data_IF_936056902077
#
_entry.id   IF_936056902077
#
_cell.length_a   1.000
_cell.length_b   1.000
_cell.length_c   1.000
_cell.angle_alpha   90.00
_cell.angle_beta   90.00
_cell.angle_gamma   90.00
#
_symmetry.space_group_name_H-M   'P 1'
#
loop_
_entity.id
_entity.type
_entity.pdbx_description
1 polymer ?
#
# COMPACT_ATOMS: atom_id res chain seq x y z
N UNK A 1 -43.28 37.18 18.37
CA UNK A 1 -42.11 37.26 17.31
C UNK A 1 -40.97 36.06 17.52
N UNK A 2 -41.41 35.00 16.96
CA UNK A 2 -40.55 34.09 16.80
C UNK A 2 -39.82 33.81 16.33
N UNK A 3 -38.34 33.69 16.17
CA UNK A 3 -37.06 34.15 15.37
C UNK A 3 -37.19 32.64 14.63
N UNK A 4 -37.29 32.76 13.13
CA UNK A 4 -37.45 32.14 12.42
C UNK A 4 -36.23 31.27 11.96
N UNK A 5 -35.86 30.22 12.57
CA UNK A 5 -34.73 29.52 12.71
C UNK A 5 -34.83 28.76 11.15
N UNK A 6 -34.78 29.12 10.13
CA UNK A 6 -34.91 28.86 8.71
C UNK A 6 -33.97 27.02 8.63
N UNK A 7 -33.78 26.44 7.98
CA UNK A 7 -33.10 25.29 7.96
C UNK A 7 -32.04 25.65 7.40
N UNK A 8 -30.70 25.63 8.49
CA UNK A 8 -29.49 25.78 8.20
C UNK A 8 -29.27 24.39 7.15
N UNK A 9 -28.64 25.06 6.21
CA UNK A 9 -28.44 24.70 4.97
C UNK A 9 -26.84 24.37 5.51
N UNK A 10 -27.15 22.82 5.54
CA UNK A 10 -25.64 22.22 5.49
C UNK A 10 -24.99 23.29 4.76
N UNK A 11 -24.16 23.99 5.11
CA UNK A 11 -22.58 24.04 4.49
C UNK A 11 -21.91 22.33 4.46
N UNK A 12 -22.33 22.07 3.36
CA UNK A 12 -21.83 21.16 2.90
C UNK A 12 -20.15 21.17 2.89
N UNK A 13 -19.22 20.98 3.94
CA UNK A 13 -17.96 21.01 3.51
C UNK A 13 -17.83 20.16 2.18
N UNK A 14 -17.86 21.14 1.24
CA UNK A 14 -17.48 20.47 -0.03
C UNK A 14 -16.27 20.11 0.41
N UNK A 15 -16.11 18.98 0.81
CA UNK A 15 -14.95 18.04 0.69
C UNK A 15 -14.21 18.24 -0.72
N UNK A 16 -13.19 18.31 -0.46
CA UNK A 16 -11.86 18.24 -1.68
C UNK A 16 -12.02 16.93 -2.22
N UNK A 17 -13.19 16.68 -2.52
CA UNK A 17 -13.64 15.31 -3.00
C UNK A 17 -14.16 15.36 -3.97
N UNK A 18 -14.41 16.46 -5.17
CA UNK A 18 -14.21 16.60 -6.79
C UNK A 18 -13.91 14.92 -7.28
N UNK A 19 -14.05 14.81 -8.25
CA UNK A 19 -13.76 13.40 -9.00
C UNK A 19 -12.30 13.40 -9.59
N UNK A 20 -11.68 12.14 -8.65
CA UNK A 20 -10.45 12.23 -8.81
C UNK A 20 -9.29 11.38 -9.51
N UNK A 21 -8.69 12.05 -10.05
CA UNK A 21 -7.66 11.28 -11.35
C UNK A 21 -7.41 9.88 -10.64
N UNK A 22 -7.94 9.02 -11.57
CA UNK A 22 -7.14 7.29 -10.98
C UNK A 22 -6.34 7.43 -12.04
N UNK A 23 -5.59 6.86 -11.93
CA UNK A 23 -4.24 6.13 -13.09
C UNK A 23 -5.20 5.54 -13.94
N UNK A 24 -4.99 5.51 -15.34
CA UNK A 24 -5.57 4.96 -16.50
C UNK A 24 -4.30 3.39 -16.24
N UNK A 25 -4.37 2.97 -18.24
CA UNK A 25 -3.61 1.47 -18.10
C UNK A 25 -2.28 2.21 -18.74
N UNK A 26 -2.68 3.11 -19.28
CA UNK A 26 -1.47 3.81 -19.72
C UNK A 26 -0.61 4.34 -18.80
N UNK A 27 -0.89 4.94 -17.63
CA UNK A 27 -0.31 5.13 -16.35
C UNK A 27 0.63 4.28 -16.06
N UNK A 28 0.16 3.33 -16.11
CA UNK A 28 0.94 2.04 -15.57
C UNK A 28 1.84 1.22 -16.45
N UNK A 29 1.72 1.37 -18.05
CA UNK A 29 2.59 1.19 -19.10
C UNK A 29 3.69 1.82 -18.83
N UNK A 30 3.68 3.55 -19.16
CA UNK A 30 4.54 4.44 -19.00
C UNK A 30 5.16 4.99 -17.69
N UNK A 31 4.54 4.00 -16.38
CA UNK A 31 4.91 4.81 -15.04
C UNK A 31 4.89 5.99 -15.39
N UNK A 32 3.88 6.47 -15.21
CA UNK A 32 3.62 7.83 -15.11
C UNK A 32 3.13 8.09 -14.08
N UNK A 33 3.16 8.82 -12.82
CA UNK A 33 2.61 9.27 -11.74
C UNK A 33 1.08 10.19 -11.97
N UNK A 34 0.02 9.98 -11.39
CA UNK A 34 -1.24 10.72 -11.65
C UNK A 34 -0.96 12.21 -11.08
N UNK A 35 -0.87 13.02 -11.93
CA UNK A 35 -1.07 14.65 -11.74
C UNK A 35 -1.58 14.70 -10.45
N UNK A 36 -2.79 14.59 -9.78
CA UNK A 36 -3.68 15.15 -9.08
C UNK A 36 -3.69 14.01 -7.56
N UNK A 37 -3.77 14.07 -6.52
CA UNK A 37 -3.27 13.63 -5.51
C UNK A 37 -3.77 14.46 -4.48
N UNK A 38 -4.73 13.76 -3.41
CA UNK A 38 -5.39 13.98 -2.52
C UNK A 38 -4.48 14.17 -1.49
N UNK A 39 -4.70 15.41 -0.34
CA UNK A 39 -4.46 15.35 0.64
C UNK A 39 -5.45 15.72 1.60
N UNK A 40 -5.13 14.84 2.25
CA UNK A 40 -6.15 15.30 3.56
C UNK A 40 -5.58 14.76 4.95
N UNK A 41 -4.71 15.88 5.37
CA UNK A 41 -3.62 15.71 6.50
C UNK A 41 -2.10 14.83 5.49
N UNK A 42 -2.89 14.00 5.17
CA UNK A 42 -1.93 13.09 4.08
C UNK A 42 -2.49 13.17 2.96
N UNK A 43 -1.58 12.28 2.24
CA UNK A 43 -1.92 11.59 0.90
C UNK A 43 -2.60 10.17 0.49
N UNK A 44 -4.12 10.08 0.18
CA UNK A 44 -5.04 9.10 0.75
C UNK A 44 -5.24 8.89 -0.95
N UNK A 45 -5.74 7.56 -0.72
CA UNK A 45 -6.05 6.81 -1.89
C UNK A 45 -7.85 6.57 -1.34
N UNK A 46 -8.91 7.20 -3.12
CA UNK A 46 -9.97 7.10 -3.25
C UNK A 46 -10.54 5.63 -3.24
N UNK A 47 -12.07 5.28 -3.13
CA UNK A 47 -12.15 3.65 -3.09
C UNK A 47 -12.02 2.89 -4.43
N UNK A 48 -11.58 3.72 -5.91
CA UNK A 48 -11.15 3.47 -7.19
C UNK A 48 -9.99 2.96 -6.96
N UNK A 49 -9.15 3.92 -6.59
CA UNK A 49 -7.89 3.19 -6.39
C UNK A 49 -7.24 2.46 -5.36
N UNK A 50 -7.95 2.36 -4.62
CA UNK A 50 -7.88 1.11 -3.60
C UNK A 50 -8.66 0.07 -4.10
N UNK A 51 -9.00 -0.03 -4.74
CA UNK A 51 -9.41 -1.53 -5.57
C UNK A 51 -8.75 -1.58 -7.08
N UNK A 52 -8.08 -0.68 -7.72
CA UNK A 52 -7.03 -0.68 -8.28
C UNK A 52 -5.96 -1.43 -8.03
N UNK A 53 -5.46 -1.03 -6.75
CA UNK A 53 -4.11 -1.02 -6.16
C UNK A 53 -4.18 -2.62 -5.71
N UNK A 54 -5.85 -3.05 -5.24
CA UNK A 54 -5.95 -4.97 -5.36
C UNK A 54 -5.79 -5.61 -6.54
N UNK A 55 -6.64 -4.96 -7.65
CA UNK A 55 -6.62 -5.93 -8.62
C UNK A 55 -5.23 -5.88 -9.16
N UNK A 56 -4.21 -4.93 -9.18
CA UNK A 56 -2.84 -4.49 -10.34
C UNK A 56 -2.04 -5.66 -9.27
N UNK A 57 -1.94 -5.56 -7.96
CA UNK A 57 -0.67 -5.89 -7.67
C UNK A 57 -0.81 -7.15 -7.51
N UNK A 58 -1.80 -8.64 -7.32
CA UNK A 58 -1.18 -10.13 -7.80
C UNK A 58 -0.99 -9.81 -9.21
N UNK A 59 -0.87 -9.17 -10.34
CA UNK A 59 -0.23 -9.39 -11.54
C UNK A 59 1.31 -8.76 -11.70
N UNK A 60 1.96 -8.81 -10.63
CA UNK A 60 3.41 -8.89 -10.11
C UNK A 60 3.67 -7.12 -10.18
N UNK A 61 2.80 -6.31 -9.72
CA UNK A 61 3.47 -5.20 -9.91
C UNK A 61 3.49 -4.92 -8.09
N UNK A 62 4.94 -4.17 -8.16
CA UNK A 62 5.76 -3.59 -6.57
C UNK A 62 4.97 -2.82 -6.24
N UNK A 63 4.53 -3.02 -4.53
CA UNK A 63 3.91 -1.70 -3.67
C UNK A 63 4.67 -0.61 -4.28
N UNK A 64 6.11 -0.11 -4.26
CA UNK A 64 6.81 0.69 -4.72
C UNK A 64 6.55 1.47 -5.87
N UNK A 65 5.93 0.87 -7.19
CA UNK A 65 5.90 1.48 -8.14
C UNK A 65 4.35 1.74 -8.13
N UNK A 66 3.49 0.99 -7.55
CA UNK A 66 1.85 1.18 -6.92
C UNK A 66 2.41 2.71 -6.66
N UNK A 67 2.47 3.00 -5.63
CA UNK A 67 2.90 4.23 -4.55
C UNK A 67 3.56 5.24 -4.99
N UNK A 68 4.51 5.37 -5.89
CA UNK A 68 4.87 6.04 -7.20
C UNK A 68 3.96 6.98 -8.25
N UNK A 69 2.92 5.81 -8.79
CA UNK A 69 2.23 5.84 -9.63
C UNK A 69 1.19 6.75 -9.35
N UNK A 70 0.58 6.56 -8.03
CA UNK A 70 0.03 7.01 -7.17
C UNK A 70 0.05 8.06 -6.53
N UNK A 71 1.68 8.73 -6.54
CA UNK A 71 1.71 9.64 -5.85
C UNK A 71 1.66 9.46 -4.16
N UNK A 72 1.39 8.27 -3.40
CA UNK A 72 1.08 8.61 -1.99
C UNK A 72 2.11 7.52 -1.43
N UNK A 73 2.07 7.45 -0.26
CA UNK A 73 2.95 6.39 1.17
C UNK A 73 3.07 4.88 0.49
N UNK A 74 3.93 3.98 0.39
CA UNK A 74 3.93 2.44 0.40
C UNK A 74 3.08 2.21 1.35
N UNK A 75 2.96 2.44 2.65
CA UNK A 75 2.27 2.30 3.80
C UNK A 75 0.78 2.70 3.37
N UNK A 76 0.55 3.67 2.56
CA UNK A 76 -0.83 3.79 2.27
C UNK A 76 -1.39 2.35 1.31
N UNK A 77 -0.44 2.52 0.19
CA UNK A 77 -1.11 1.52 -0.56
C UNK A 77 -0.82 -0.28 -0.22
N UNK A 78 0.11 -0.10 0.77
CA UNK A 78 0.06 -1.65 1.86
C UNK A 78 -1.56 -1.82 2.66
N UNK A 79 -1.94 -0.82 3.07
CA UNK A 79 -3.46 -0.65 3.71
C UNK A 79 -4.43 -0.77 2.61
N UNK A 80 -4.52 -0.29 2.06
CA UNK A 80 -5.63 -0.11 0.61
C UNK A 80 -5.58 -2.20 -0.14
N UNK A 81 -4.22 -2.08 0.09
CA UNK A 81 -4.11 -3.63 -0.88
C UNK A 81 -5.18 -5.32 0.51
N UNK A 82 -4.23 -4.46 1.95
CA UNK A 82 -4.89 -5.51 2.74
C UNK A 82 -6.45 -5.14 3.58
N UNK A 83 -7.06 -4.15 2.80
CA UNK A 83 -8.32 -3.67 3.39
C UNK A 83 -8.14 -3.25 4.99
N UNK A 84 -7.61 -3.60 6.07
CA UNK A 84 -7.64 -3.28 7.38
C UNK A 84 -8.35 -2.08 8.01
N UNK A 85 -8.21 -1.02 7.28
CA UNK A 85 -7.97 0.22 8.08
C UNK A 85 -9.42 0.66 7.56
N UNK A 86 -9.90 0.95 6.39
CA UNK A 86 -10.83 1.23 6.77
C UNK A 86 -12.59 1.10 6.88
N UNK A 87 -13.07 2.30 7.34
CA UNK A 87 -14.65 1.75 7.79
C UNK A 87 -15.68 2.51 7.12
N UNK A 88 -16.72 1.46 6.78
CA UNK A 88 -16.66 0.59 6.70
C UNK A 88 -15.45 0.22 5.64
N UNK A 89 -15.38 -1.27 5.72
CA UNK A 89 -13.98 -2.19 4.75
C UNK A 89 -15.25 -1.95 3.28
N UNK A 90 -13.90 -2.33 2.43
CA UNK A 90 -14.23 -2.15 0.91
C UNK A 90 -14.90 -3.57 0.53
N UNK A 91 -15.90 -3.48 -0.15
CA UNK A 91 -16.50 -5.22 -0.87
C UNK A 91 -15.28 -5.37 -1.69
N UNK A 92 -14.55 -6.23 -1.27
CA UNK A 92 -13.76 -6.94 -2.58
C UNK A 92 -14.30 -6.89 -4.08
N UNK A 93 -15.16 -7.98 -3.71
CA UNK A 93 -15.88 -8.20 -5.51
C UNK A 93 -16.60 -7.04 -6.12
N UNK A 94 -16.80 -5.99 -5.84
CA UNK A 94 -17.26 -5.00 -6.22
C UNK A 94 -16.41 -4.19 -6.59
N UNK A 95 -14.81 -4.58 -7.23
CA UNK A 95 -12.97 -4.01 -6.72
C UNK A 95 -13.80 -3.83 -8.26
N UNK A 96 -13.97 -4.91 -9.11
CA UNK A 96 -13.81 -4.83 -10.93
C UNK A 96 -15.51 -4.32 -11.62
N UNK A 97 -16.17 -3.90 -10.67
CA UNK A 97 -17.30 -2.86 -10.98
C UNK A 97 -16.93 -1.15 -10.92
N UNK A 98 -16.36 -1.23 -10.00
CA UNK A 98 -15.89 0.11 -9.69
C UNK A 98 -13.88 0.85 -10.81
N UNK A 99 -13.91 -0.18 -11.34
CA UNK A 99 -12.78 0.58 -12.15
C UNK A 99 -12.84 0.59 -13.56
N UNK A 100 -12.68 0.96 -14.41
CA UNK A 100 -12.19 1.36 -16.00
C UNK A 100 -12.56 0.16 -16.49
N UNK A 101 -13.45 -0.51 -17.10
CA UNK A 101 -13.72 -1.68 -18.21
C UNK A 101 -11.88 -1.97 -18.57
N UNK A 102 -11.20 -1.04 -19.00
CA UNK A 102 -9.93 -1.35 -19.39
C UNK A 102 -9.16 -2.43 -18.72
N UNK A 103 -9.01 -2.04 -17.65
CA UNK A 103 -8.37 -2.68 -16.14
C UNK A 103 -9.12 -4.15 -16.36
N UNK A 104 -10.50 -4.52 -16.46
CA UNK A 104 -11.03 -5.72 -16.81
C UNK A 104 -10.39 -6.69 -17.98
N UNK A 105 -10.12 -5.85 -18.98
CA UNK A 105 -9.52 -6.95 -20.25
C UNK A 105 -8.21 -6.83 -19.74
N UNK A 106 -7.25 -5.97 -18.82
CA UNK A 106 -5.67 -6.21 -18.88
C UNK A 106 -5.25 -6.23 -17.21
N UNK A 107 -5.95 -7.00 -16.98
CA UNK A 107 -6.15 -7.41 -15.24
C UNK A 107 -6.64 -8.15 -14.80
N UNK A 108 -7.25 -9.76 -15.89
CA UNK A 108 -8.38 -10.46 -15.44
C UNK A 108 -8.38 -11.19 -14.39
N UNK A 109 -9.08 -11.29 -13.35
CA UNK A 109 -9.42 -11.75 -12.01
C UNK A 109 -8.42 -13.09 -12.04
N UNK A 110 -7.31 -12.53 -11.31
CA UNK A 110 -6.81 -13.96 -10.65
C UNK A 110 -7.15 -14.77 -9.96
N UNK A 111 -7.47 -15.72 -10.61
CA UNK A 111 -8.14 -17.01 -9.63
C UNK A 111 -7.14 -17.06 -8.25
N UNK A 112 -7.86 -17.01 -7.15
CA UNK A 112 -7.25 -17.00 -5.92
C UNK A 112 -6.52 -17.85 -6.13
N UNK A 113 -5.24 -17.93 -6.01
CA UNK A 113 -4.31 -18.42 -5.78
C UNK A 113 -4.50 -19.60 -4.34
N UNK A 114 -4.55 -20.90 -4.91
CA UNK A 114 -4.95 -21.57 -4.10
C UNK A 114 -3.90 -21.51 -2.77
N UNK A 115 -3.83 -20.94 -1.70
CA UNK A 115 -3.11 -20.75 -1.26
C UNK A 115 -2.47 -22.39 -0.80
N UNK A 116 -1.30 -22.94 -1.04
CA UNK A 116 -1.34 -24.21 -0.50
C UNK A 116 -1.55 -24.53 0.61
N UNK A 117 -3.05 -25.24 0.64
CA UNK A 117 -3.29 -25.17 2.07
C UNK A 117 -2.25 -25.64 3.16
N UNK A 118 -1.97 -24.57 3.68
CA UNK A 118 -1.15 -24.83 4.92
C UNK A 118 -1.87 -25.83 5.70
N UNK A 119 -1.92 -26.88 5.55
CA UNK A 119 -3.28 -27.79 5.81
C UNK A 119 -3.01 -28.05 7.27
N UNK A 120 -3.23 -27.32 8.08
CA UNK A 120 -3.47 -27.82 9.54
C UNK A 120 -2.38 -28.50 10.04
N UNK A 121 -1.27 -28.00 10.27
CA UNK A 121 0.25 -28.13 10.25
C UNK A 121 -0.15 -28.37 11.94
N UNK A 122 -0.90 -29.57 12.45
CA UNK A 122 -1.01 -30.29 14.21
C UNK A 122 0.04 -29.35 14.73
N UNK A 123 0.34 -28.34 15.60
CA UNK A 123 0.78 -28.02 15.82
C UNK A 123 1.75 -28.59 16.77
N UNK A 124 3.44 -28.85 16.17
CA UNK A 124 3.73 -30.04 17.06
C UNK A 124 3.64 -29.59 18.64
N UNK A 125 3.19 -30.19 19.35
CA UNK A 125 2.67 -30.35 20.86
C UNK A 125 4.13 -29.75 21.84
N UNK A 126 4.14 -28.66 22.43
CA UNK A 126 5.07 -27.80 23.04
C UNK A 126 5.63 -28.58 23.74
N UNK A 127 6.67 -29.66 23.75
CA UNK A 127 7.52 -30.26 24.29
C UNK A 127 8.25 -28.96 24.94
N UNK A 128 7.62 -28.62 26.46
CA UNK A 128 7.96 -28.08 27.52
C UNK A 128 9.25 -28.47 27.67
N UNK A 129 10.45 -27.76 27.57
CA UNK A 129 11.30 -28.62 28.37
C UNK A 129 11.83 -27.45 29.27
N UNK A 130 10.92 -27.88 30.83
CA UNK A 130 11.11 -27.14 31.97
C UNK A 130 12.69 -27.03 31.91
N UNK A 131 13.61 -26.22 32.10
CA UNK A 131 14.68 -25.86 32.63
C UNK A 131 14.58 -25.09 34.18
N UNK A 132 14.56 -25.88 34.99
CA UNK A 132 15.09 -25.56 36.38
C UNK A 132 16.16 -24.83 36.44
N UNK A 133 15.78 -23.18 36.21
CA UNK A 133 17.20 -22.28 36.63
C UNK A 133 16.66 -21.98 38.11
N UNK A 134 17.06 -23.05 39.24
CA UNK A 134 17.57 -22.14 40.41
C UNK A 134 18.47 -21.27 40.40
N UNK A 135 18.35 -19.91 41.12
CA UNK A 135 18.97 -19.05 41.33
C UNK A 135 18.53 -18.05 42.02
N UNK A 136 18.32 -18.64 43.33
CA UNK A 136 18.60 -17.93 44.80
C UNK A 136 20.04 -16.64 44.39
N UNK A 137 19.56 -15.26 44.46
CA UNK A 137 20.42 -13.90 44.73
C UNK A 137 19.53 -13.12 45.01
N UNK A 138 19.49 -12.50 46.15
CA UNK A 138 19.14 -11.58 46.47
C UNK A 138 20.23 -10.40 46.34
N UNK A 139 19.62 -9.39 46.55
CA UNK A 139 20.19 -7.53 47.17
C UNK A 139 19.92 -6.94 45.98
N UNK A 140 19.15 -6.36 45.82
CA UNK A 140 18.91 -4.13 46.39
C UNK A 140 20.34 -3.84 45.48
N UNK A 141 20.41 -2.97 44.20
CA UNK A 141 21.51 -2.02 44.32
C UNK A 141 20.45 -0.85 43.73
N UNK A 142 19.97 0.64 44.48
CA UNK A 142 19.61 1.35 43.75
C UNK A 142 20.87 2.51 43.12
N UNK A 143 20.30 2.46 41.66
CA UNK A 143 21.16 3.19 41.31
C UNK A 143 20.30 4.73 40.65
N UNK A 144 20.98 5.62 40.75
CA UNK A 144 20.83 7.30 40.78
C UNK A 144 20.34 7.78 39.57
N UNK A 145 19.47 8.57 39.40
CA UNK A 145 19.06 9.17 38.64
C UNK A 145 20.35 9.70 37.52
N UNK A 146 20.63 9.34 36.74
CA UNK A 146 21.12 10.12 35.74
C UNK A 146 21.02 11.14 34.96
N UNK A 147 21.24 12.40 34.89
CA UNK A 147 20.58 13.48 34.03
C UNK A 147 20.52 12.96 32.42
N UNK A 148 19.44 13.41 31.96
CA UNK A 148 19.51 12.82 30.50
C UNK A 148 19.93 14.68 29.80
N UNK A 149 21.70 14.38 29.64
CA UNK A 149 22.05 15.29 28.67
C UNK A 149 22.21 15.30 27.51
N UNK A 150 21.44 16.26 26.75
CA UNK A 150 21.65 16.56 25.40
C UNK A 150 22.24 15.97 24.55
N UNK A 151 22.62 14.97 23.68
CA UNK A 151 23.61 14.64 22.79
C UNK A 151 22.48 14.13 21.17
N UNK A 152 22.72 14.70 20.22
CA UNK A 152 22.55 14.80 19.16
C UNK A 152 22.06 13.53 18.51
N UNK A 153 21.53 13.45 17.84
CA UNK A 153 21.06 11.67 16.82
C UNK A 153 22.14 12.18 15.99
N UNK A 154 23.20 11.51 15.25
CA UNK A 154 23.55 11.71 14.48
C UNK A 154 22.60 11.13 13.56
N UNK A 155 22.79 11.64 12.38
CA UNK A 155 21.92 11.51 11.22
C UNK A 155 22.92 9.99 10.75
N UNK A 156 22.19 8.61 11.03
CA UNK A 156 22.30 7.72 10.87
C UNK A 156 22.18 7.55 8.74
N UNK A 157 22.97 7.74 8.05
CA UNK A 157 23.30 7.97 6.44
C UNK A 157 22.60 6.11 6.10
N UNK A 158 21.22 5.88 5.76
CA UNK A 158 21.02 4.52 5.06
C UNK A 158 21.75 4.48 4.04
N UNK A 159 22.99 3.50 3.81
CA UNK A 159 23.68 3.22 2.41
C UNK A 159 22.96 1.90 2.35
N UNK A 160 21.46 2.51 1.59
CA UNK A 160 20.92 1.45 0.80
C UNK A 160 21.40 1.38 0.00
N UNK A 161 22.57 0.14 -0.43
CA UNK A 161 23.32 -0.50 -1.94
C UNK A 161 22.56 -1.37 -2.03
N UNK A 162 21.26 -1.89 -2.58
CA UNK A 162 20.95 -2.97 -2.90
C UNK A 162 19.59 -2.90 -3.65
N UNK A 163 19.83 -2.26 -5.39
CA UNK A 163 19.73 -3.56 -6.58
C UNK A 163 20.29 -2.99 -7.47
N UNK A 164 21.30 -3.46 -7.83
CA UNK A 164 21.80 -3.37 -9.20
C UNK A 164 21.60 -4.94 -9.78
N UNK A 165 20.53 -5.12 -10.64
CA UNK A 165 20.27 -6.09 -11.54
C UNK A 165 18.95 -6.88 -11.68
N UNK A 166 18.17 -6.11 -13.03
CA UNK A 166 17.76 -6.46 -13.76
C UNK A 166 16.97 -5.95 -14.76
N UNK A 167 17.33 -5.94 -16.23
CA UNK A 167 15.88 -5.15 -17.23
C UNK A 167 17.56 -4.64 -18.25
N UNK A 168 18.15 -5.97 -18.89
CA UNK A 168 18.76 -5.91 -20.44
C UNK A 168 17.95 -6.97 -20.75
N UNK A 169 16.64 -5.75 -21.22
CA UNK A 169 15.88 -6.33 -22.37
C UNK A 169 16.11 -6.28 -23.71
N UNK A 170 16.89 -7.17 -24.12
CA UNK A 170 16.93 -6.66 -25.90
C UNK A 170 16.21 -6.43 -26.67
N UNK A 171 16.14 -5.48 -27.15
CA UNK A 171 14.80 -4.64 -28.04
C UNK A 171 15.73 -5.51 -29.09
N UNK A 172 15.31 -6.18 -29.44
CA UNK A 172 15.89 -6.99 -31.40
C UNK A 172 15.34 -6.21 -31.82
N UNK A 173 16.06 -5.58 -32.84
CA UNK A 173 15.85 -4.44 -34.41
C UNK A 173 14.77 -4.77 -35.36
N UNK A 174 13.15 -4.95 -35.00
CA UNK A 174 12.52 -4.94 -36.23
C UNK A 174 13.10 -4.10 -37.45
N UNK A 175 13.64 -4.22 -38.13
CA UNK A 175 13.77 -4.00 -39.74
C UNK A 175 12.45 -4.17 -40.75
N UNK A 176 11.35 -3.08 -40.28
CA UNK A 176 10.13 -2.85 -41.51
C UNK A 176 10.94 -2.74 -43.12
N UNK A 177 11.10 -4.09 -43.83
CA UNK A 177 11.43 -4.06 -45.15
C UNK A 177 10.96 -3.26 -45.80
N UNK A 178 10.92 -2.03 -46.51
CA UNK A 178 9.67 -1.21 -47.48
C UNK A 178 10.37 -1.80 -48.48
N UNK A 179 9.79 -2.71 -48.92
CA UNK A 179 9.76 -2.63 -51.01
C UNK A 179 8.91 -1.91 -51.43
N UNK A 180 9.86 -0.99 -52.20
CA UNK A 180 8.86 -0.67 -53.39
C UNK A 180 8.74 -1.10 -54.38
N UNK A 181 8.01 -0.95 -55.08
CA UNK A 181 7.30 -1.49 -56.29
C UNK A 181 7.78 -0.33 -57.41
#
# INVERSE_FOLDING_TARGET
>A
MLDDDGPIAELGYESDTGPRDNPTCANFENRVPVKKVIVVGHKVLNRTGRAICRIVHPHGWSIESLAYIFGVSTASVMRAIANTRYLPRDNIQEDYERVDPEFKVKFPPVAPLLQPFEGSASRPEHVSVSIDTSEDGDEDELMDAVEFRSNGRPLRAAKSLCYRRFLQSDNEDSEVSTNPR
#
